data_IF_403652734020
#
_entry.id   IF_403652734020
#
_cell.length_a   1.000
_cell.length_b   1.000
_cell.length_c   1.000
_cell.angle_alpha   90.00
_cell.angle_beta   90.00
_cell.angle_gamma   90.00
#
_symmetry.space_group_name_H-M   'P 1'
#
loop_
_entity.id
_entity.type
_entity.pdbx_description
1 polymer ?
#
# COMPACT_ATOMS: atom_id res chain seq x y z
N UNK A 1 -9.51 17.41 22.09
CA UNK A 1 -8.58 18.39 21.29
C UNK A 1 -7.67 17.68 20.59
N UNK A 2 -7.52 17.02 19.77
CA UNK A 2 -6.52 15.91 19.55
C UNK A 2 -7.29 15.22 17.61
N UNK A 3 -7.74 15.93 17.63
CA UNK A 3 -8.48 15.78 15.72
C UNK A 3 -7.89 16.68 14.85
N UNK A 4 -7.54 17.45 14.87
CA UNK A 4 -6.87 18.70 14.30
C UNK A 4 -5.45 17.83 14.00
N UNK A 5 -4.86 17.60 15.25
CA UNK A 5 -2.75 17.31 14.93
C UNK A 5 -2.98 15.95 14.23
N UNK A 6 -3.74 15.18 14.60
CA UNK A 6 -4.35 13.55 13.57
C UNK A 6 -4.34 14.00 12.02
N UNK A 7 -5.23 14.85 12.01
CA UNK A 7 -5.48 15.76 10.47
C UNK A 7 -4.49 15.74 9.75
N UNK A 8 -3.45 16.62 10.52
CA UNK A 8 -2.53 17.61 10.06
C UNK A 8 -1.35 16.72 9.52
N UNK A 9 -0.90 15.49 10.21
CA UNK A 9 -0.22 14.65 10.14
C UNK A 9 -0.40 13.34 8.89
N UNK A 10 -1.89 13.44 8.78
CA UNK A 10 -2.27 12.53 7.64
C UNK A 10 -1.99 13.41 6.20
N UNK A 11 -2.02 14.43 5.97
CA UNK A 11 -1.92 15.86 5.53
C UNK A 11 -1.18 15.60 4.77
N UNK A 12 0.08 15.58 5.61
CA UNK A 12 1.43 15.22 5.16
C UNK A 12 1.88 14.08 4.76
N UNK A 13 1.45 12.64 5.49
CA UNK A 13 1.92 11.85 4.90
C UNK A 13 1.25 11.10 3.33
N UNK A 14 -0.05 12.16 2.74
CA UNK A 14 -0.61 11.85 1.70
C UNK A 14 0.05 12.86 0.43
N UNK A 15 0.54 13.83 1.46
CA UNK A 15 1.49 14.56 0.39
C UNK A 15 2.88 13.79 0.14
N UNK A 16 3.34 13.17 0.64
CA UNK A 16 4.84 12.48 1.27
C UNK A 16 4.21 11.23 0.28
N UNK A 17 3.11 10.65 0.20
CA UNK A 17 2.69 9.64 -1.03
C UNK A 17 2.30 10.08 -2.27
N UNK A 18 2.02 11.10 -2.46
CA UNK A 18 1.86 11.69 -4.01
C UNK A 18 3.27 12.64 -4.61
N UNK A 19 4.01 12.64 -3.34
CA UNK A 19 5.72 13.29 -4.14
C UNK A 19 6.15 11.78 -4.45
N UNK A 20 6.16 10.69 -3.16
CA UNK A 20 6.48 9.31 -3.90
C UNK A 20 6.11 8.97 -5.08
N UNK A 21 4.58 8.68 -5.29
CA UNK A 21 4.22 8.33 -6.98
C UNK A 21 4.44 8.79 -7.72
N UNK A 22 4.65 10.15 -7.31
CA UNK A 22 5.13 11.30 -8.79
C UNK A 22 6.43 10.75 -9.15
N UNK A 23 7.25 10.76 -8.24
CA UNK A 23 8.75 10.44 -8.24
C UNK A 23 8.70 8.74 -8.72
N UNK A 24 8.01 7.93 -8.66
CA UNK A 24 8.13 6.72 -8.89
C UNK A 24 7.69 6.44 -10.29
N UNK A 25 6.78 7.12 -11.27
CA UNK A 25 6.22 7.41 -11.96
C UNK A 25 6.73 8.00 -12.99
N UNK A 26 7.76 8.97 -12.94
CA UNK A 26 8.89 9.37 -13.67
C UNK A 26 9.69 8.25 -14.04
N UNK A 27 10.26 7.37 -13.17
CA UNK A 27 10.90 6.29 -13.42
C UNK A 27 12.43 6.99 -13.57
N UNK A 28 13.16 6.58 -12.45
CA UNK A 28 14.55 6.84 -12.92
C UNK A 28 15.20 6.10 -13.77
N UNK A 29 15.91 7.00 -14.94
CA UNK A 29 16.19 7.00 -16.28
C UNK A 29 17.01 5.51 -16.09
N UNK A 30 17.60 4.47 -15.06
CA UNK A 30 18.46 3.80 -14.99
C UNK A 30 18.26 2.94 -13.86
N UNK A 31 17.22 3.03 -14.02
CA UNK A 31 17.08 1.56 -12.27
C UNK A 31 16.47 0.20 -13.53
N UNK A 32 16.42 -0.48 -12.61
CA UNK A 32 16.12 -1.80 -12.96
C UNK A 32 14.42 -1.78 -12.71
N UNK A 33 13.78 -2.26 -14.06
CA UNK A 33 12.51 -2.41 -14.42
C UNK A 33 11.98 -2.96 -13.13
N UNK A 34 11.83 -3.64 -12.61
CA UNK A 34 11.38 -4.27 -11.53
C UNK A 34 10.83 -3.14 -10.03
N UNK A 35 12.22 -2.34 -10.28
CA UNK A 35 11.27 -1.29 -9.00
C UNK A 35 10.12 -0.37 -9.23
N UNK A 36 9.93 -0.59 -10.48
CA UNK A 36 8.72 0.70 -10.47
C UNK A 36 7.19 -0.25 -9.83
N UNK A 37 7.44 -1.47 -10.20
CA UNK A 37 6.22 -2.37 -9.45
C UNK A 37 6.46 -2.44 -7.97
N UNK A 38 7.33 -2.26 -7.43
CA UNK A 38 8.28 -2.61 -6.07
C UNK A 38 7.55 -1.93 -5.24
N UNK A 39 7.90 -0.02 -5.77
CA UNK A 39 7.47 0.94 -5.19
C UNK A 39 6.22 1.30 -5.14
N UNK A 40 5.09 0.81 -6.54
CA UNK A 40 3.72 0.38 -6.57
C UNK A 40 3.30 -0.67 -5.10
N UNK A 41 4.28 -1.11 -5.35
CA UNK A 41 3.96 -2.09 -3.85
C UNK A 41 4.09 -1.34 -2.53
N UNK A 42 5.22 -0.73 -2.11
CA UNK A 42 5.24 0.32 -1.14
C UNK A 42 4.23 1.08 -0.90
N UNK A 43 3.67 1.92 -2.19
CA UNK A 43 2.71 3.14 -2.11
C UNK A 43 1.74 2.27 -1.37
N UNK A 44 1.04 1.13 -2.34
CA UNK A 44 -0.11 0.53 -1.84
C UNK A 44 -0.19 -0.21 -0.19
N UNK A 45 0.86 -0.67 0.47
CA UNK A 45 1.16 -0.62 1.76
C UNK A 45 1.58 0.39 2.46
N UNK A 46 1.60 1.86 2.41
CA UNK A 46 1.14 2.63 3.67
C UNK A 46 0.42 3.43 2.92
N UNK A 47 -0.63 3.24 2.10
CA UNK A 47 -1.90 3.86 2.03
C UNK A 47 -3.21 2.99 2.94
N UNK A 48 -2.85 1.44 2.96
CA UNK A 48 -3.93 0.43 3.69
C UNK A 48 -3.22 1.03 5.11
N UNK A 49 -1.96 1.26 5.64
CA UNK A 49 -1.80 1.67 6.81
C UNK A 49 -1.94 3.08 7.07
N UNK A 50 -2.27 4.16 6.04
CA UNK A 50 -2.65 5.66 6.47
C UNK A 50 -4.34 5.20 6.79
N UNK A 51 -4.85 4.31 5.89
CA UNK A 51 -6.60 3.89 6.20
C UNK A 51 -6.63 3.28 7.64
N UNK A 52 -5.69 2.25 7.92
CA UNK A 52 -6.24 2.22 9.65
C UNK A 52 -5.59 3.36 10.50
N UNK A 53 -4.91 4.05 10.09
CA UNK A 53 -4.65 5.69 11.27
C UNK A 53 -5.62 6.05 10.98
N UNK A 54 -6.43 6.55 10.29
CA UNK A 54 -8.34 7.38 10.24
C UNK A 54 -9.18 6.33 10.69
N UNK A 55 -9.21 5.41 11.54
CA UNK A 55 -9.73 4.94 12.30
C UNK A 55 -10.78 4.05 11.76
N UNK A 56 -10.85 3.73 10.06
CA UNK A 56 -11.33 2.98 9.45
C UNK A 56 -10.89 1.68 9.70
N UNK A 57 -11.43 0.61 10.65
CA UNK A 57 -11.06 -0.83 11.30
C UNK A 57 -10.65 -1.60 9.90
N UNK A 58 -9.38 -2.14 9.38
CA UNK A 58 -8.81 -3.30 9.05
C UNK A 58 -9.86 -4.23 9.32
N UNK A 59 -10.80 -4.77 7.86
CA UNK A 59 -11.17 -6.34 7.89
C UNK A 59 -9.49 -7.38 8.46
N UNK A 60 -10.16 -8.46 8.98
CA UNK A 60 -8.93 -9.56 8.88
C UNK A 60 -8.32 -9.59 7.73
N UNK A 61 -9.14 -9.63 6.68
CA UNK A 61 -8.46 -10.21 4.95
C UNK A 61 -7.42 -8.71 4.77
N UNK A 62 -7.81 -7.43 5.12
CA UNK A 62 -6.90 -6.34 4.92
C UNK A 62 -5.80 -6.01 5.55
N UNK A 63 -6.08 -6.75 6.65
CA UNK A 63 -4.81 -7.03 8.22
C UNK A 63 -4.03 -8.48 7.53
N UNK A 64 -4.29 -9.10 7.09
CA UNK A 64 -3.65 -10.02 6.58
C UNK A 64 -2.91 -9.84 5.12
N UNK A 65 -3.32 -8.89 4.03
CA UNK A 65 -2.60 -8.67 3.12
C UNK A 65 -1.56 -7.36 3.15
N UNK A 66 -2.08 -6.82 4.23
CA UNK A 66 -1.18 -5.78 4.79
C UNK A 66 0.26 -6.53 5.31
N UNK A 67 0.09 -7.80 6.23
CA UNK A 67 1.51 -8.50 6.64
C UNK A 67 1.95 -8.93 5.57
N UNK A 68 1.58 -9.43 4.65
CA UNK A 68 1.73 -10.13 3.03
C UNK A 68 3.11 -8.52 2.15
N UNK A 69 2.03 -7.65 2.67
CA UNK A 69 3.03 -6.22 1.87
C UNK A 69 4.03 -6.18 2.73
N UNK A 70 4.17 -6.00 4.08
CA UNK A 70 5.61 -5.87 4.79
C UNK A 70 6.31 -7.30 4.67
N UNK A 71 5.85 -8.36 4.92
CA UNK A 71 7.23 -9.04 4.61
C UNK A 71 7.71 -9.39 2.78
N UNK A 72 7.35 -8.54 1.88
CA UNK A 72 7.82 -8.63 0.73
C UNK A 72 8.86 -7.83 0.83
N UNK A 73 8.63 -6.00 1.50
CA UNK A 73 9.56 -5.66 1.64
C UNK A 73 10.93 -5.74 2.75
N UNK A 74 10.73 -7.09 3.54
CA UNK A 74 11.48 -7.14 4.44
C UNK A 74 12.39 -8.04 3.94
N UNK A 75 12.47 -8.03 2.63
CA UNK A 75 13.31 -8.90 1.78
C UNK A 75 13.44 -10.39 1.40
N UNK A 76 11.85 -11.09 1.84
CA UNK A 76 11.22 -12.02 1.34
C UNK A 76 11.03 -12.38 -0.94
N UNK A 77 11.62 -11.34 -0.93
CA UNK A 77 11.34 -10.76 -2.47
C UNK A 77 12.78 -11.85 -3.82
N UNK A 78 13.72 -12.57 -2.81
CA UNK A 78 14.98 -12.72 -3.88
C UNK A 78 14.30 -14.30 -4.93
N UNK A 79 13.55 -14.46 -4.61
CA UNK A 79 12.99 -15.90 -5.50
C UNK A 79 11.39 -16.29 -5.69
N UNK A 80 11.08 -14.92 -5.68
CA UNK A 80 9.46 -14.75 -6.48
C UNK A 80 9.46 -13.86 -7.75
N UNK A 81 8.81 -15.00 -8.25
CA UNK A 81 8.09 -13.69 -9.61
C UNK A 81 7.25 -12.55 -9.13
N UNK A 82 7.90 -11.83 -9.59
CA UNK A 82 7.33 -10.52 -9.33
C UNK A 82 5.84 -10.36 -9.83
N UNK A 83 5.49 -10.64 -11.19
CA UNK A 83 4.28 -10.65 -12.02
C UNK A 83 2.86 -11.66 -11.33
N UNK A 84 3.60 -12.69 -10.56
CA UNK A 84 2.48 -13.86 -9.85
C UNK A 84 2.25 -13.31 -8.64
N UNK A 85 3.03 -12.83 -7.82
CA UNK A 85 3.05 -12.26 -6.79
C UNK A 85 1.76 -10.42 -6.71
N UNK A 86 2.14 -9.64 -8.11
CA UNK A 86 1.21 -9.15 -8.03
C UNK A 86 0.01 -9.41 -8.13
N UNK A 87 -0.54 -10.17 -9.52
CA UNK A 87 -1.85 -10.47 -9.41
C UNK A 87 -2.41 -11.33 -7.96
N UNK A 88 -1.44 -12.38 -7.40
CA UNK A 88 -1.96 -12.70 -6.07
C UNK A 88 -2.20 -11.77 -5.51
N UNK A 89 -1.94 -10.72 -5.11
CA UNK A 89 -1.85 -9.33 -4.41
C UNK A 89 -3.14 -8.50 -4.76
N UNK A 90 -3.32 -8.27 -6.52
CA UNK A 90 -4.28 -7.85 -6.61
C UNK A 90 -5.97 -8.36 -6.31
N UNK A 91 -5.68 -9.67 -6.24
CA UNK A 91 -7.19 -10.95 -6.36
C UNK A 91 -7.35 -10.81 -4.60
N UNK A 92 -6.23 -10.58 -4.22
CA UNK A 92 -6.67 -10.41 -2.48
C UNK A 92 -6.84 -9.49 -2.09
N UNK A 93 -6.83 -8.12 -2.91
CA UNK A 93 -7.19 -6.44 -2.45
C UNK A 93 -8.40 -7.13 -3.02
N UNK A 94 -8.85 -7.41 -4.16
CA UNK A 94 -9.98 -6.54 -4.77
C UNK A 94 -11.04 -7.98 -3.61
N UNK A 95 -11.09 -9.40 -3.16
CA UNK A 95 -11.77 -9.84 -2.34
C UNK A 95 -11.64 -9.23 -0.87
N UNK A 96 -10.71 -8.66 -0.69
CA UNK A 96 -11.08 -7.66 1.04
C UNK A 96 -11.91 -6.53 0.91
N UNK A 97 -12.09 -5.78 -0.65
CA UNK A 97 -12.53 -4.87 -1.18
C UNK A 97 -14.27 -4.68 -1.26
N UNK A 98 -14.61 -6.70 -1.27
CA UNK A 98 -16.10 -6.77 -1.29
C UNK A 98 -16.49 -6.90 -0.02
N UNK A 99 -15.57 -7.39 1.42
CA UNK A 99 -16.19 -7.37 2.81
C UNK A 99 -17.08 -5.95 2.94
N UNK A 100 -18.34 -6.88 3.65
CA UNK A 100 -19.06 -5.28 4.18
C UNK A 100 -18.23 -4.23 4.67
N UNK A 101 -18.11 -3.19 4.47
CA UNK A 101 -17.97 -1.91 5.30
C UNK A 101 -16.09 -1.65 4.51
N UNK A 102 -15.62 -2.03 3.69
CA UNK A 102 -14.47 -2.48 3.07
C UNK A 102 -14.24 -1.22 2.46
N UNK A 103 -15.13 -0.62 1.44
CA UNK A 103 -15.84 0.50 0.61
C UNK A 103 -17.05 1.00 1.00
N UNK A 104 -17.38 2.45 0.94
CA UNK A 104 -18.21 2.77 0.91
C UNK A 104 -19.30 2.36 -0.48
N UNK A 105 -20.17 1.41 -0.32
CA UNK A 105 -21.42 1.21 -1.45
C UNK A 105 -21.99 2.14 -2.51
#
# INVERSE_FOLDING_TARGET
MSTGANDDRVGEELALLAAYLLSSGRGLLEEPEAYGPLRCLDAARRVLALRSGFGYPDSPELTALRASLDDVMCGAMADRELDVLLDELCDRLAAALEEPGAVSA
#
